data_IF_383261267936
#
_entry.id   IF_383261267936
#
_cell.length_a   1.000
_cell.length_b   1.000
_cell.length_c   1.000
_cell.angle_alpha   90.00
_cell.angle_beta   90.00
_cell.angle_gamma   90.00
#
_symmetry.space_group_name_H-M   'P 1'
#
loop_
_entity.id
_entity.type
_entity.pdbx_description
1 polymer ?
#
# COMPACT_ATOMS: atom_id res chain seq x y z
N UNK A 1 2.68 12.31 2.42
CA UNK A 1 2.35 10.80 1.69
C UNK A 1 1.15 10.31 2.58
N UNK A 2 0.72 9.28 2.00
CA UNK A 2 -0.04 8.14 2.49
C UNK A 2 0.34 7.35 3.13
N UNK A 3 -0.65 6.81 4.63
CA UNK A 3 -0.21 5.32 5.07
C UNK A 3 -1.59 5.11 4.93
N UNK A 4 -1.44 3.91 4.97
CA UNK A 4 -3.13 2.70 5.49
C UNK A 4 -2.47 1.40 6.29
N UNK A 5 -3.55 0.92 6.91
CA UNK A 5 -3.41 0.03 7.77
C UNK A 5 -4.28 -1.28 7.32
N UNK A 6 -4.24 -2.30 6.88
CA UNK A 6 -5.38 -3.31 6.81
C UNK A 6 -6.00 -3.82 8.08
N UNK A 7 -5.49 -4.24 8.50
CA UNK A 7 -5.42 -4.88 10.42
C UNK A 7 -5.05 -6.14 10.44
N UNK A 8 -4.79 -6.53 11.36
CA UNK A 8 -4.43 -8.04 11.69
C UNK A 8 -5.24 -8.98 11.52
N UNK A 9 -5.08 -10.12 11.07
CA UNK A 9 -6.03 -11.02 10.65
C UNK A 9 -6.99 -10.73 9.49
N UNK A 10 -6.71 -10.11 8.37
CA UNK A 10 -6.94 -9.83 6.95
C UNK A 10 -6.84 -10.73 6.59
N UNK A 11 -8.08 -12.03 6.26
CA UNK A 11 -7.64 -13.40 6.05
C UNK A 11 -8.02 -13.24 3.79
N UNK A 12 -8.37 -12.11 3.67
CA UNK A 12 -8.63 -11.38 2.58
C UNK A 12 -7.35 -10.62 1.88
N UNK A 13 -6.90 -11.14 1.11
CA UNK A 13 -5.04 -10.39 0.38
C UNK A 13 -5.79 -9.25 -0.75
N UNK A 14 -7.03 -9.28 -0.88
CA UNK A 14 -7.39 -8.12 -1.74
C UNK A 14 -8.05 -6.59 -0.88
N UNK A 15 -7.87 -6.62 0.59
CA UNK A 15 -7.82 -5.73 1.63
C UNK A 15 -6.46 -4.70 1.26
N UNK A 16 -5.16 -5.19 0.50
CA UNK A 16 -4.28 -4.52 0.34
C UNK A 16 -4.35 -3.99 -1.35
N UNK A 17 -4.86 -4.80 -1.95
CA UNK A 17 -4.97 -3.81 -3.43
C UNK A 17 -6.14 -3.13 -3.12
N UNK A 18 -7.31 -2.64 -2.41
CA UNK A 18 -8.29 -1.75 -2.20
C UNK A 18 -7.30 -0.81 -1.40
N UNK A 19 -6.55 -1.24 -0.43
CA UNK A 19 -6.04 0.18 0.32
C UNK A 19 -5.08 1.03 -0.96
N UNK A 20 -4.38 -0.24 -1.71
CA UNK A 20 -3.13 0.59 -2.61
C UNK A 20 -4.22 1.69 -3.38
N UNK A 21 -5.49 1.00 -4.18
CA UNK A 21 -6.02 1.93 -5.09
C UNK A 21 -6.81 3.16 -4.59
N UNK A 22 -7.18 3.24 -3.16
CA UNK A 22 -7.38 4.00 -2.07
C UNK A 22 -6.49 5.04 -1.83
N UNK A 23 -5.55 4.53 -1.30
CA UNK A 23 -4.15 5.56 -1.17
C UNK A 23 -3.84 6.50 -2.76
N UNK A 24 -4.07 5.79 -4.13
CA UNK A 24 -3.85 6.28 -5.67
C UNK A 24 -4.57 7.49 -5.53
N UNK A 25 -5.72 7.26 -5.21
CA UNK A 25 -6.74 8.33 -5.45
C UNK A 25 -6.70 9.46 -4.46
N UNK A 26 -6.04 9.34 -3.30
CA UNK A 26 -5.82 10.45 -2.61
C UNK A 26 -4.25 11.47 -2.53
N UNK A 27 -3.47 10.27 -3.52
CA UNK A 27 -2.12 10.99 -4.20
C UNK A 27 -2.75 11.85 -5.35
N UNK A 28 -3.54 11.32 -6.17
CA UNK A 28 -4.22 12.00 -7.58
C UNK A 28 -4.75 13.70 -6.91
N UNK A 29 -5.25 13.19 -5.95
CA UNK A 29 -6.20 14.31 -5.29
C UNK A 29 -5.58 15.36 -4.60
N UNK A 30 -4.14 15.09 -4.11
CA UNK A 30 -3.30 15.45 -3.86
C UNK A 30 -2.54 16.34 -4.83
N UNK A 31 -2.02 15.97 -5.72
CA UNK A 31 -1.58 16.61 -6.61
C UNK A 31 -2.50 17.26 -7.53
N UNK A 32 -3.74 17.05 -7.51
CA UNK A 32 -4.91 17.94 -8.14
C UNK A 32 -4.99 19.48 -7.02
N UNK A 33 -4.44 19.62 -6.22
CA UNK A 33 -4.32 20.65 -5.25
C UNK A 33 -2.91 21.33 -4.87
N UNK A 34 -2.14 21.02 -5.85
CA UNK A 34 -0.72 21.35 -5.52
C UNK A 34 0.05 20.88 -4.54
N UNK A 35 -0.35 19.82 -4.13
CA UNK A 35 0.64 18.96 -3.18
C UNK A 35 1.53 18.01 -3.78
N UNK A 36 3.01 18.07 -3.37
CA UNK A 36 4.06 16.94 -3.68
C UNK A 36 3.88 15.71 -2.60
N UNK A 37 2.95 14.66 -2.80
CA UNK A 37 3.08 13.42 -2.35
C UNK A 37 4.06 12.55 -2.61
N UNK A 38 5.05 12.05 -1.87
CA UNK A 38 6.32 11.60 -2.47
C UNK A 38 6.49 9.69 -1.34
N UNK A 39 5.80 9.51 -0.80
CA UNK A 39 6.15 8.57 0.30
C UNK A 39 4.58 7.67 0.49
N UNK A 40 4.57 6.21 0.07
CA UNK A 40 3.17 5.82 0.50
C UNK A 40 3.87 4.33 1.76
N UNK A 41 3.51 4.41 2.56
CA UNK A 41 3.07 3.45 3.72
C UNK A 41 2.18 2.34 3.91
N UNK A 42 2.49 1.16 3.79
CA UNK A 42 1.92 0.16 3.24
C UNK A 42 1.37 -0.59 4.73
N UNK A 43 2.04 0.13 5.89
CA UNK A 43 0.96 -0.58 7.35
C UNK A 43 1.32 -1.68 7.15
N UNK A 44 1.32 -2.23 8.28
CA UNK A 44 1.39 -3.97 8.61
C UNK A 44 -0.56 -4.63 8.58
N UNK A 45 0.07 -5.99 8.93
CA UNK A 45 -1.25 -6.85 8.99
C UNK A 45 -0.88 -7.94 7.81
N UNK A 46 0.28 -8.09 7.93
CA UNK A 46 1.08 -9.18 7.63
C UNK A 46 0.93 -10.30 9.11
N UNK A 47 0.71 -11.80 8.29
CA UNK A 47 0.64 -12.91 9.35
C UNK A 47 1.35 -13.81 8.58
N UNK A 48 2.49 -14.80 9.09
CA UNK A 48 3.03 -15.83 8.66
C UNK A 48 2.55 -16.80 7.66
N UNK A 49 1.15 -16.81 8.19
CA UNK A 49 0.52 -18.21 7.30
C UNK A 49 -0.22 -17.80 5.65
N UNK A 50 -0.53 -16.64 5.62
CA UNK A 50 -0.67 -15.91 4.22
C UNK A 50 0.33 -14.80 4.29
N UNK A 51 1.38 -14.82 4.56
CA UNK A 51 2.53 -13.33 3.84
C UNK A 51 2.61 -13.56 2.23
N UNK A 52 2.72 -14.75 1.79
CA UNK A 52 3.16 -14.85 0.32
C UNK A 52 2.06 -14.22 -0.44
N UNK A 53 0.55 -14.59 -0.25
CA UNK A 53 -0.49 -14.24 -0.59
C UNK A 53 -0.84 -12.87 -0.40
N UNK A 54 -0.16 -12.16 0.59
CA UNK A 54 -0.62 -10.74 0.81
C UNK A 54 0.49 -10.10 0.29
N UNK A 55 1.81 -10.47 -0.14
CA UNK A 55 2.68 -9.87 -0.44
C UNK A 55 2.40 -9.85 -1.80
N UNK A 56 2.52 -11.22 -2.48
CA UNK A 56 2.01 -11.14 -4.10
C UNK A 56 0.77 -9.70 -4.63
N UNK A 57 -0.26 -9.83 -3.80
CA UNK A 57 -1.04 -8.91 -4.08
C UNK A 57 -0.65 -7.54 -3.70
N UNK A 58 0.26 -7.18 -2.70
CA UNK A 58 0.57 -6.02 -2.31
C UNK A 58 1.55 -5.36 -3.72
N UNK A 59 2.43 -6.38 -3.73
CA UNK A 59 3.43 -6.70 -5.25
C UNK A 59 2.63 -5.93 -6.02
N UNK A 60 1.76 -6.94 -7.14
CA UNK A 60 1.01 -6.50 -8.15
C UNK A 60 -0.02 -5.05 -8.06
N UNK A 61 -0.13 -4.54 -7.29
CA UNK A 61 -0.75 -3.42 -6.80
C UNK A 61 0.00 -2.22 -6.90
N UNK A 62 1.24 -2.69 -6.22
CA UNK A 62 1.81 -1.32 -6.34
C UNK A 62 3.14 -1.30 -7.47
N UNK A 63 2.87 -2.51 -8.20
CA UNK A 63 3.81 -1.97 -9.51
C UNK A 63 2.84 -1.71 -10.64
N UNK A 64 1.51 -1.67 -10.16
CA UNK A 64 0.14 -1.17 -11.12
C UNK A 64 0.41 0.36 -10.86
N UNK A 65 0.14 0.97 -9.46
CA UNK A 65 -0.38 2.17 -9.46
C UNK A 65 0.60 2.71 -8.58
N UNK A 66 1.90 2.37 -7.79
CA UNK A 66 3.39 3.01 -7.62
C UNK A 66 4.55 2.48 -8.51
N UNK A 67 4.17 2.66 -9.43
CA UNK A 67 5.76 1.88 -10.35
C UNK A 67 6.98 2.82 -9.97
N UNK A 68 8.10 1.68 -10.19
CA UNK A 68 9.30 2.91 -9.91
C UNK A 68 9.37 4.20 -10.40
N UNK A 69 9.07 4.32 -11.33
CA UNK A 69 9.14 5.54 -12.23
C UNK A 69 8.38 6.64 -11.88
N UNK A 70 7.62 6.31 -10.77
CA UNK A 70 6.75 7.65 -10.15
C UNK A 70 7.65 8.05 -8.87
N UNK A 71 8.85 7.69 -8.76
CA UNK A 71 9.72 8.67 -7.33
C UNK A 71 9.19 8.21 -6.11
N UNK A 72 8.14 7.40 -5.90
CA UNK A 72 7.51 7.16 -4.81
C UNK A 72 8.10 5.89 -3.79
N UNK A 73 8.55 6.94 -2.44
CA UNK A 73 9.06 6.23 -1.48
C UNK A 73 8.44 5.19 -0.78
N UNK A 74 8.95 3.66 -0.83
CA UNK A 74 7.42 2.83 -0.07
C UNK A 74 7.84 2.62 1.33
N UNK A 75 7.54 2.25 2.20
CA UNK A 75 7.51 1.74 3.65
C UNK A 75 6.72 1.24 4.31
N UNK A 76 6.77 0.34 4.55
CA UNK A 76 5.99 -0.57 5.95
C UNK A 76 6.23 -0.49 7.31
N UNK A 77 5.08 -1.34 8.20
CA UNK A 77 5.49 -1.28 9.23
C UNK A 77 4.72 -2.70 9.81
N UNK A 78 5.56 -3.60 9.43
CA UNK A 78 5.44 -5.18 10.48
C UNK A 78 5.78 -4.87 11.48
N UNK A 79 4.81 -5.97 12.28
CA UNK A 79 4.76 -5.70 13.85
C UNK A 79 4.70 -7.09 14.46
N UNK A 80 3.54 -7.88 13.80
CA UNK A 80 3.53 -9.32 14.34
C UNK A 80 4.29 -10.49 13.67
N UNK A 81 4.24 -9.69 12.33
CA UNK A 81 5.56 -10.30 10.96
C UNK A 81 7.11 -10.13 11.67
#
# INVERSE_FOLDING_TARGET
GVSFHVGSGAGDPNAFLDAVRNAKRVFDQGAAIGMHLNTLDVGGGFSDDSFESSAAVLGDALDKYFPEESGVNLIAEPGRY
#
